data_IF_408954859217
#
_entry.id   IF_408954859217
#
_cell.length_a   1.000
_cell.length_b   1.000
_cell.length_c   1.000
_cell.angle_alpha   90.00
_cell.angle_beta   90.00
_cell.angle_gamma   90.00
#
_symmetry.space_group_name_H-M   'P 1'
#
loop_
_entity.id
_entity.type
_entity.pdbx_description
1 polymer ?
#
# COMPACT_ATOMS: atom_id res chain seq x y z
N UNK A 1 -11.38 67.83 23.35
CA UNK A 1 -9.47 67.09 22.88
C UNK A 1 -9.14 67.00 24.38
N UNK A 2 -8.81 65.96 24.80
CA UNK A 2 -8.42 65.72 25.89
C UNK A 2 -6.92 66.55 25.79
N UNK A 3 -6.48 66.64 26.94
CA UNK A 3 -5.09 67.65 27.25
C UNK A 3 -4.11 67.36 28.10
N UNK A 4 -2.84 67.01 27.38
CA UNK A 4 -1.39 66.06 27.62
C UNK A 4 -1.58 66.82 29.37
N UNK A 5 -1.57 66.13 30.30
CA UNK A 5 -0.98 66.24 31.52
C UNK A 5 0.06 65.40 32.08
N UNK A 6 1.06 64.96 31.67
CA UNK A 6 2.43 64.17 32.68
C UNK A 6 3.28 64.64 31.87
N UNK A 7 4.45 65.25 32.04
CA UNK A 7 5.98 65.48 31.54
C UNK A 7 6.82 64.55 31.61
N UNK A 8 6.54 63.30 32.13
CA UNK A 8 7.61 61.90 32.63
C UNK A 8 7.45 61.04 32.92
N UNK A 9 6.28 60.54 33.13
CA UNK A 9 6.19 59.14 33.95
C UNK A 9 5.46 58.41 32.91
N UNK A 10 5.31 57.27 32.94
CA UNK A 10 4.90 55.93 31.54
C UNK A 10 4.06 55.36 33.55
N UNK A 11 3.01 55.44 32.72
CA UNK A 11 2.49 54.36 33.85
C UNK A 11 1.91 52.57 33.06
N UNK A 12 2.17 51.34 33.92
CA UNK A 12 1.55 50.39 33.15
C UNK A 12 0.02 50.21 33.59
N UNK A 13 -0.71 50.29 32.72
CA UNK A 13 -2.09 49.86 33.09
C UNK A 13 -3.14 48.49 32.72
N UNK A 14 -4.16 48.13 33.26
CA UNK A 14 -4.80 46.92 33.04
C UNK A 14 -5.74 47.05 32.62
N UNK A 15 -6.65 47.44 31.61
CA UNK A 15 -7.72 47.93 31.01
C UNK A 15 -8.35 46.79 29.94
N UNK A 16 -9.49 47.12 29.42
CA UNK A 16 -10.28 46.84 28.53
C UNK A 16 -9.68 47.76 27.07
N UNK A 17 -9.78 46.71 26.06
CA UNK A 17 -9.43 47.52 25.10
C UNK A 17 -10.13 48.72 24.70
N UNK A 18 -12.25 48.41 24.69
CA UNK A 18 -12.73 49.33 24.25
C UNK A 18 -13.09 50.66 25.42
N UNK A 19 -12.08 50.62 26.69
CA UNK A 19 -12.09 51.28 27.68
C UNK A 19 -10.69 52.59 27.46
N UNK A 20 -10.10 52.28 26.90
CA UNK A 20 -8.46 52.76 26.48
C UNK A 20 -9.25 54.24 26.21
N UNK A 21 -9.23 54.69 25.13
CA UNK A 21 -10.18 56.32 24.63
C UNK A 21 -11.05 56.32 25.76
N UNK A 22 -11.89 55.98 26.62
CA UNK A 22 -12.56 56.52 27.28
C UNK A 22 -11.60 56.92 28.48
N UNK A 23 -10.68 56.60 28.99
CA UNK A 23 -9.54 56.72 30.33
C UNK A 23 -8.69 57.64 29.50
N UNK A 24 -8.38 57.88 28.21
CA UNK A 24 -7.77 58.91 27.89
C UNK A 24 -8.51 59.94 28.12
N UNK A 25 -10.20 60.37 27.39
CA UNK A 25 -10.37 61.31 27.55
C UNK A 25 -11.02 61.71 29.15
N UNK A 26 -10.76 60.83 30.24
CA UNK A 26 -10.91 60.99 31.56
C UNK A 26 -9.52 61.32 32.46
N UNK A 27 -8.77 61.37 31.49
CA UNK A 27 -7.15 61.53 31.78
C UNK A 27 -6.55 60.63 32.80
N UNK A 28 -7.17 59.24 32.49
CA UNK A 28 -6.78 58.52 33.50
C UNK A 28 -5.83 57.83 32.46
N UNK A 29 -5.60 57.90 31.97
CA UNK A 29 -4.37 57.33 30.77
C UNK A 29 -3.90 58.56 29.99
N UNK A 30 -2.50 58.64 29.74
CA UNK A 30 -2.03 59.70 29.27
C UNK A 30 -0.44 59.07 28.58
N UNK A 31 -0.29 59.87 27.81
CA UNK A 31 1.63 59.93 26.60
C UNK A 31 1.89 59.00 26.78
N UNK A 32 2.56 58.20 26.57
CA UNK A 32 3.67 56.75 27.37
C UNK A 32 3.14 55.92 27.86
N UNK A 33 1.91 56.11 28.22
CA UNK A 33 1.40 55.00 29.03
C UNK A 33 1.44 53.46 28.27
N UNK A 34 2.13 52.19 28.96
CA UNK A 34 1.76 51.51 28.71
C UNK A 34 0.48 50.60 29.40
N UNK A 35 -0.14 49.84 28.29
CA UNK A 35 -1.37 48.96 28.14
C UNK A 35 -1.36 47.62 28.30
N UNK A 36 -1.42 46.36 28.94
CA UNK A 36 -1.76 45.45 28.76
C UNK A 36 -3.70 45.18 28.92
N UNK A 37 -4.28 44.56 27.82
CA UNK A 37 -5.69 44.59 27.91
C UNK A 37 -5.65 43.35 28.19
N UNK A 38 -6.86 43.11 29.32
CA UNK A 38 -7.24 41.99 29.87
C UNK A 38 -8.67 41.29 28.44
N UNK A 39 -8.75 41.70 27.67
CA UNK A 39 -9.69 40.92 26.95
C UNK A 39 -9.12 40.64 25.60
N UNK A 40 -8.75 41.39 24.77
CA UNK A 40 -7.62 41.20 23.73
C UNK A 40 -6.48 40.71 23.73
N UNK A 41 -5.17 40.59 24.84
CA UNK A 41 -4.44 40.33 25.23
C UNK A 41 -3.08 40.66 24.15
N UNK A 42 -3.12 42.31 23.89
CA UNK A 42 -2.42 43.27 23.48
C UNK A 42 -1.73 43.99 24.09
N UNK A 43 -0.30 44.01 23.53
CA UNK A 43 0.50 45.26 24.40
C UNK A 43 -0.19 46.33 24.03
N UNK A 44 0.33 47.46 24.57
CA UNK A 44 -0.29 49.07 23.58
C UNK A 44 0.66 50.08 24.01
N UNK A 45 1.26 50.63 23.53
CA UNK A 45 1.49 51.93 23.97
C UNK A 45 0.96 53.36 23.36
N UNK A 46 0.53 53.91 24.45
CA UNK A 46 0.02 55.03 24.58
C UNK A 46 1.11 56.20 23.52
N UNK A 47 0.94 56.80 22.26
CA UNK A 47 1.99 58.13 21.74
C UNK A 47 1.69 59.20 21.92
N UNK A 48 2.77 60.28 22.39
CA UNK A 48 3.19 61.17 22.72
C UNK A 48 1.85 62.30 21.74
N UNK A 49 1.11 61.97 21.19
CA UNK A 49 -0.23 62.90 20.56
C UNK A 49 -1.38 61.71 21.01
N UNK A 50 -1.47 60.74 21.62
CA UNK A 50 -2.63 60.07 22.56
C UNK A 50 -2.81 58.79 21.67
N UNK A 51 -2.09 58.99 20.58
CA UNK A 51 -2.76 57.88 19.68
C UNK A 51 -2.32 56.01 20.11
N UNK A 52 -3.49 55.52 20.00
CA UNK A 52 -3.46 54.04 20.49
C UNK A 52 -2.71 53.29 19.50
N UNK A 53 -1.43 52.71 20.04
CA UNK A 53 -0.31 52.12 19.06
C UNK A 53 -0.07 50.69 19.68
N UNK A 54 -0.37 49.58 19.32
CA UNK A 54 -0.63 48.26 19.18
C UNK A 54 0.85 47.73 19.10
N UNK A 55 1.41 47.56 20.11
CA UNK A 55 2.44 46.87 19.96
C UNK A 55 2.65 45.08 19.69
N UNK A 56 2.59 44.85 18.28
CA UNK A 56 2.65 43.60 17.27
C UNK A 56 4.22 42.79 17.25
N UNK A 57 4.30 41.81 17.58
CA UNK A 57 4.79 40.50 16.80
C UNK A 57 5.08 40.35 15.66
N UNK A 58 5.57 40.57 14.29
CA UNK A 58 5.84 40.22 13.17
C UNK A 58 7.05 39.38 12.88
N UNK A 59 6.57 38.27 12.36
CA UNK A 59 7.27 37.04 11.84
C UNK A 59 8.45 37.75 10.89
N UNK A 60 9.43 37.70 10.90
CA UNK A 60 10.44 38.35 9.53
C UNK A 60 10.58 37.26 8.45
N UNK A 61 10.09 38.64 7.29
CA UNK A 61 10.06 37.73 5.73
C UNK A 61 10.79 38.39 4.92
N UNK A 62 11.88 37.41 4.53
CA UNK A 62 12.65 37.14 3.71
C UNK A 62 12.27 36.78 2.20
N UNK A 63 13.21 37.17 1.25
CA UNK A 63 12.57 36.27 -0.36
C UNK A 63 13.96 35.38 -0.17
N UNK A 64 14.63 34.89 0.16
CA UNK A 64 15.44 33.84 -0.06
C UNK A 64 16.16 33.40 1.37
N UNK A 65 17.01 32.14 1.54
CA UNK A 65 17.56 32.01 2.79
C UNK A 65 19.01 32.73 2.55
N UNK A 66 19.97 33.24 1.78
CA UNK A 66 21.11 34.17 1.86
C UNK A 66 20.59 35.01 2.60
N UNK A 67 19.63 36.24 1.96
CA UNK A 67 19.48 37.23 2.67
C UNK A 67 18.91 36.95 4.14
N UNK A 68 17.96 36.13 4.54
CA UNK A 68 17.54 36.20 5.66
C UNK A 68 18.60 35.88 6.45
N UNK A 69 19.75 35.09 6.65
CA UNK A 69 20.76 34.49 7.30
C UNK A 69 21.98 35.89 7.33
N UNK A 70 21.96 36.66 6.49
CA UNK A 70 22.45 37.90 6.48
C UNK A 70 21.84 38.78 7.44
N UNK A 71 20.65 38.84 7.42
CA UNK A 71 20.10 39.93 7.74
C UNK A 71 20.15 39.42 9.81
N UNK A 72 19.75 37.78 10.44
CA UNK A 72 19.85 37.75 11.22
C UNK A 72 21.17 37.64 11.61
N UNK A 73 22.39 37.47 11.33
CA UNK A 73 23.70 37.77 11.76
C UNK A 73 23.83 39.18 11.73
N UNK A 74 23.07 39.68 11.40
CA UNK A 74 23.76 41.22 11.33
C UNK A 74 22.81 42.07 12.81
N UNK A 75 21.88 41.37 12.93
CA UNK A 75 20.35 42.11 13.94
C UNK A 75 20.88 41.86 15.28
N UNK A 76 21.04 42.78 16.28
CA UNK A 76 21.10 42.58 17.75
C UNK A 76 19.85 41.67 18.44
N UNK A 77 18.82 41.72 17.85
CA UNK A 77 17.75 40.76 18.37
C UNK A 77 17.09 39.50 18.28
N UNK A 78 18.21 38.90 17.00
CA UNK A 78 17.79 37.67 16.62
C UNK A 78 18.57 36.18 17.61
N UNK A 79 17.89 35.51 17.57
CA UNK A 79 18.06 34.59 18.96
C UNK A 79 17.72 33.03 17.96
N UNK A 80 18.09 32.35 18.83
CA UNK A 80 17.84 30.62 17.87
C UNK A 80 16.83 30.39 18.53
N UNK A 81 15.85 29.25 17.74
CA UNK A 81 14.59 29.08 18.29
C UNK A 81 13.73 29.91 17.02
N UNK A 82 14.06 31.15 16.72
CA UNK A 82 13.28 32.57 16.37
C UNK A 82 12.75 31.51 14.98
N UNK A 83 11.10 32.03 14.64
CA UNK A 83 10.54 31.42 13.27
C UNK A 83 10.57 32.63 12.59
N UNK A 84 10.93 32.27 11.04
CA UNK A 84 11.26 33.22 10.11
C UNK A 84 10.04 32.58 8.85
N UNK A 85 9.72 33.90 8.30
CA UNK A 85 9.09 32.92 6.57
C UNK A 85 10.07 33.54 5.56
N UNK A 86 10.33 32.75 4.81
CA UNK A 86 10.94 32.60 3.93
C UNK A 86 9.92 32.36 2.25
N UNK A 87 10.25 33.35 1.28
CA UNK A 87 9.56 32.99 0.13
C UNK A 87 9.91 31.79 -0.53
N UNK A 88 9.01 31.10 -0.94
CA UNK A 88 9.35 29.42 -2.25
C UNK A 88 7.99 29.32 -2.66
N UNK A 89 8.67 29.28 -4.20
CA UNK A 89 7.92 28.89 -4.96
C UNK A 89 6.96 29.94 -5.11
N UNK A 90 6.69 31.49 -5.00
CA UNK A 90 6.01 32.12 -4.60
C UNK A 90 4.70 32.39 -3.31
N UNK A 91 5.24 31.24 -2.21
CA UNK A 91 4.42 31.00 -1.10
C UNK A 91 5.37 31.28 -0.05
N UNK A 92 5.30 31.88 1.26
CA UNK A 92 5.74 32.17 2.35
C UNK A 92 5.91 30.97 3.02
N UNK A 93 7.05 30.24 3.38
CA UNK A 93 7.51 28.66 3.77
C UNK A 93 8.08 29.04 4.89
N UNK A 94 7.84 28.23 6.45
CA UNK A 94 8.42 28.73 7.65
C UNK A 94 9.77 28.01 7.58
N UNK A 95 10.57 28.92 8.66
CA UNK A 95 11.50 28.62 8.88
C UNK A 95 12.04 28.61 10.34
N UNK A 96 12.71 27.93 10.77
CA UNK A 96 13.27 28.29 12.59
C UNK A 96 15.35 28.22 12.20
N UNK A 97 15.20 29.72 12.80
CA UNK A 97 16.43 29.94 13.08
C UNK A 97 17.18 29.18 14.06
N UNK A 98 18.65 28.52 13.69
CA UNK A 98 19.44 27.89 14.03
C UNK A 98 21.28 28.59 14.29
N UNK A 99 21.47 27.96 15.14
CA UNK A 99 23.28 28.51 15.58
C UNK A 99 23.93 27.65 15.40
N UNK A 100 24.64 27.68 14.29
CA UNK A 100 25.88 26.88 14.75
C UNK A 100 27.22 26.71 15.63
N UNK A 101 27.73 26.11 15.46
CA UNK A 101 29.56 26.08 16.56
C UNK A 101 30.02 27.32 16.49
N UNK A 102 30.05 27.79 15.04
CA UNK A 102 30.88 29.09 15.47
C UNK A 102 29.75 30.39 15.34
N UNK A 103 28.62 30.32 16.49
CA UNK A 103 28.02 31.46 16.66
C UNK A 103 27.18 32.29 15.42
N UNK A 104 27.00 31.56 14.59
CA UNK A 104 26.44 32.59 13.53
C UNK A 104 24.88 31.65 13.00
N UNK A 105 24.22 32.34 13.16
CA UNK A 105 22.68 31.77 12.49
C UNK A 105 22.86 31.67 11.42
N UNK A 106 21.81 30.29 10.84
CA UNK A 106 21.30 30.28 9.60
C UNK A 106 20.26 29.83 9.94
N UNK A 107 19.34 28.95 9.02
CA UNK A 107 18.07 28.70 9.03
C UNK A 107 17.67 27.56 8.33
N UNK A 108 16.67 26.50 8.80
CA UNK A 108 16.19 25.24 8.32
C UNK A 108 14.62 25.62 8.43
N UNK A 109 14.21 24.65 7.12
CA UNK A 109 12.80 24.66 7.13
C UNK A 109 12.09 23.64 8.12
N UNK A 110 11.12 24.60 8.49
CA UNK A 110 10.07 23.70 9.67
C UNK A 110 9.27 22.67 9.60
N UNK A 111 8.88 22.41 8.12
CA UNK A 111 8.31 21.73 7.33
C UNK A 111 9.31 20.90 6.60
N UNK A 112 9.03 19.44 6.67
CA UNK A 112 10.02 18.34 5.50
C UNK A 112 8.72 18.76 4.50
N UNK A 113 9.91 18.59 3.14
CA UNK A 113 8.83 19.34 1.74
C UNK A 113 8.76 17.25 1.59
N UNK A 114 7.57 16.68 1.18
CA UNK A 114 7.06 15.55 0.88
C UNK A 114 8.20 15.18 -0.43
N UNK A 115 9.02 16.42 -1.57
CA UNK A 115 9.79 16.15 -2.45
C UNK A 115 11.06 16.22 -1.91
N UNK A 116 11.55 16.11 -0.70
CA UNK A 116 12.94 15.16 0.17
C UNK A 116 12.78 14.21 0.94
N UNK A 117 11.35 13.53 0.61
CA UNK A 117 11.33 12.36 1.18
C UNK A 117 11.70 10.87 0.67
N UNK A 118 13.98 10.68 0.96
CA UNK A 118 13.89 9.49 0.49
C UNK A 118 13.72 8.55 1.68
N UNK A 119 13.15 7.10 0.52
CA UNK A 119 12.93 6.31 1.05
C UNK A 119 13.85 5.22 1.45
N UNK A 120 14.62 5.54 1.45
CA UNK A 120 16.13 4.36 1.56
C UNK A 120 17.01 5.08 2.62
N UNK A 121 16.45 6.55 3.36
CA UNK A 121 16.72 6.85 4.79
C UNK A 121 16.26 6.77 5.46
N UNK A 122 14.89 6.03 5.63
CA UNK A 122 13.83 5.73 6.25
C UNK A 122 14.24 4.33 7.36
N UNK A 123 14.21 4.63 8.25
CA UNK A 123 14.84 3.77 9.67
C UNK A 123 13.82 2.12 9.87
N UNK A 124 12.20 2.25 9.35
CA UNK A 124 11.38 1.22 9.31
C UNK A 124 11.11 1.23 7.83
N UNK A 125 12.03 0.40 6.89
CA UNK A 125 11.78 0.08 5.64
C UNK A 125 11.31 -1.20 6.13
N UNK A 126 9.72 -1.59 4.54
CA UNK A 126 9.60 -3.00 4.90
C UNK A 126 10.75 -3.62 3.07
N UNK A 127 10.48 -3.01 2.43
CA UNK A 127 11.66 -3.36 1.56
C UNK A 127 13.09 -2.74 1.32
N UNK A 128 13.95 -3.42 1.31
CA UNK A 128 15.44 -2.52 0.91
C UNK A 128 15.46 -2.89 -0.44
N UNK A 129 15.87 -1.72 -1.12
CA UNK A 129 16.69 -1.15 -2.41
C UNK A 129 17.65 -1.83 -2.70
N UNK A 130 18.36 -2.34 -3.54
CA UNK A 130 19.45 -2.50 -3.97
C UNK A 130 19.72 -2.78 -5.15
N UNK A 131 21.26 -1.65 -5.86
CA UNK A 131 21.01 -1.73 -6.80
C UNK A 131 22.41 -3.03 -7.39
N UNK A 132 22.60 -3.82 -7.93
CA UNK A 132 23.80 -4.29 -8.18
C UNK A 132 24.33 -3.59 -9.84
N UNK A 133 25.71 -3.89 -10.26
CA UNK A 133 26.31 -3.65 -11.32
C UNK A 133 26.80 -5.11 -12.04
N UNK A 134 27.93 -4.92 -12.88
CA UNK A 134 28.16 -5.76 -13.68
C UNK A 134 29.28 -6.33 -12.38
N UNK A 135 30.10 -5.21 -12.04
CA UNK A 135 31.59 -5.68 -11.67
C UNK A 135 31.36 -6.48 -9.83
N UNK A 136 30.26 -5.65 -9.34
CA UNK A 136 29.37 -6.37 -8.31
C UNK A 136 28.17 -6.58 -8.45
N UNK A 137 27.58 -7.99 -8.73
CA UNK A 137 26.18 -8.01 -9.01
C UNK A 137 25.81 -8.60 -7.34
N UNK A 138 24.78 -8.65 -7.28
CA UNK A 138 23.82 -8.40 -5.90
C UNK A 138 23.49 -9.84 -6.04
N UNK A 139 24.28 -11.06 -4.83
CA UNK A 139 23.77 -12.57 -4.66
C UNK A 139 22.41 -12.68 -3.78
N UNK A 140 21.97 -12.75 -4.14
CA UNK A 140 20.53 -13.06 -3.65
C UNK A 140 20.42 -14.07 -2.00
N UNK A 141 21.11 -14.99 -2.32
CA UNK A 141 21.52 -15.92 -1.28
C UNK A 141 22.33 -15.56 0.14
N UNK A 142 23.07 -14.26 -0.35
CA UNK A 142 23.90 -13.54 0.66
C UNK A 142 22.93 -12.64 1.86
N UNK A 143 22.14 -12.26 0.72
CA UNK A 143 20.78 -11.73 2.03
C UNK A 143 20.16 -12.15 3.33
N UNK A 144 20.04 -11.01 3.95
CA UNK A 144 19.51 -11.73 5.17
C UNK A 144 17.52 -12.21 4.69
N UNK A 145 16.78 -12.65 5.74
CA UNK A 145 15.64 -13.18 5.72
C UNK A 145 14.70 -11.72 5.51
N UNK A 146 14.12 -11.27 4.55
CA UNK A 146 13.73 -10.00 4.01
C UNK A 146 13.01 -9.78 3.18
N UNK A 147 12.45 -8.94 2.40
CA UNK A 147 11.77 -8.23 1.01
C UNK A 147 13.16 -7.51 0.59
N UNK A 148 13.69 -7.67 -0.84
CA UNK A 148 14.46 -7.08 -1.68
C UNK A 148 13.73 -6.26 -2.84
N UNK A 149 13.81 -5.04 -3.30
CA UNK A 149 13.95 -4.97 -5.28
C UNK A 149 15.44 -4.50 -5.28
N UNK A 150 15.50 -5.60 -6.24
CA UNK A 150 16.64 -5.43 -6.29
C UNK A 150 16.43 -4.92 -8.09
N UNK A 151 18.03 -3.88 -8.26
CA UNK A 151 18.21 -3.17 -9.84
C UNK A 151 19.26 -3.38 -10.18
N UNK A 152 19.47 -3.36 -11.41
CA UNK A 152 20.69 -3.51 -12.25
C UNK A 152 21.14 -5.40 -12.04
N UNK A 153 22.68 -6.26 -12.14
CA UNK A 153 23.13 -7.06 -12.37
C UNK A 153 22.57 -8.25 -11.04
N UNK A 154 22.47 -9.36 -11.10
CA UNK A 154 22.34 -10.36 -9.69
C UNK A 154 22.35 -11.47 -10.05
N UNK A 155 22.60 -12.73 -8.99
CA UNK A 155 22.91 -13.84 -9.18
C UNK A 155 21.85 -14.65 -8.18
N UNK A 156 21.26 -15.63 -8.59
CA UNK A 156 20.14 -16.10 -7.30
C UNK A 156 21.58 -17.18 -6.01
N UNK A 157 22.49 -17.33 -6.53
CA UNK A 157 23.67 -17.84 -5.61
C UNK A 157 25.01 -17.54 -5.98
N UNK A 158 26.15 -17.59 -4.96
CA UNK A 158 27.39 -18.00 -5.11
C UNK A 158 27.90 -18.37 -6.33
N UNK A 159 27.49 -20.00 -6.00
CA UNK A 159 28.05 -20.53 -7.17
C UNK A 159 27.12 -20.51 -8.98
N UNK A 160 26.12 -20.03 -8.80
CA UNK A 160 25.53 -19.47 -10.08
C UNK A 160 26.92 -19.37 -11.26
N UNK A 161 26.54 -19.54 -12.65
CA UNK A 161 27.27 -19.25 -13.34
C UNK A 161 26.78 -18.32 -13.94
N UNK A 162 25.17 -17.72 -13.67
CA UNK A 162 24.98 -17.01 -14.52
C UNK A 162 24.73 -15.47 -13.99
N UNK A 163 24.93 -14.33 -14.75
CA UNK A 163 24.68 -13.01 -13.97
C UNK A 163 23.35 -12.78 -14.46
N UNK A 164 22.19 -12.56 -13.84
CA UNK A 164 20.90 -11.95 -14.53
C UNK A 164 20.60 -10.57 -14.57
N UNK A 165 20.44 -9.61 -15.08
CA UNK A 165 19.84 -8.30 -14.55
C UNK A 165 18.31 -8.33 -14.15
N UNK A 166 18.51 -7.19 -13.60
CA UNK A 166 16.80 -6.92 -12.88
C UNK A 166 16.30 -5.99 -14.30
N UNK A 167 15.46 -5.39 -14.38
CA UNK A 167 14.69 -4.40 -14.51
C UNK A 167 14.81 -3.58 -14.17
N UNK A 168 13.56 -2.46 -14.06
CA UNK A 168 12.83 -1.70 -12.63
C UNK A 168 12.44 -1.44 -11.24
N UNK A 169 11.73 -3.70 -11.35
CA UNK A 169 11.09 -4.11 -10.56
C UNK A 169 10.74 -5.86 -10.12
N UNK A 170 12.46 -5.94 -10.18
CA UNK A 170 11.88 -7.25 -9.88
C UNK A 170 12.50 -7.69 -7.53
N UNK A 171 11.23 -8.42 -7.34
CA UNK A 171 11.38 -8.04 -6.21
C UNK A 171 11.71 -10.01 -5.37
N UNK A 172 12.62 -9.59 -4.91
CA UNK A 172 13.24 -11.26 -3.98
C UNK A 172 12.64 -10.93 -2.61
N UNK A 173 12.00 -12.17 -2.40
CA UNK A 173 11.70 -12.93 -0.95
C UNK A 173 12.47 -13.87 -0.22
N UNK A 174 13.33 -13.59 0.45
CA UNK A 174 14.34 -14.46 1.15
C UNK A 174 14.34 -14.89 2.24
N UNK A 175 14.04 -16.65 2.39
CA UNK A 175 13.62 -16.70 3.68
C UNK A 175 15.00 -17.70 4.45
N UNK A 176 15.86 -17.80 5.22
CA UNK A 176 16.54 -18.49 5.95
C UNK A 176 15.90 -19.40 6.61
N UNK A 177 15.98 -20.64 6.28
CA UNK A 177 15.71 -22.00 7.40
C UNK A 177 17.07 -22.33 8.03
N UNK A 178 16.55 -23.29 8.95
CA UNK A 178 18.11 -24.22 9.47
C UNK A 178 19.77 -24.52 8.43
N UNK A 179 18.82 -25.17 7.31
CA UNK A 179 20.09 -25.99 6.34
C UNK A 179 19.72 -25.60 4.81
N UNK A 180 18.25 -24.56 4.70
CA UNK A 180 18.20 -24.08 3.18
C UNK A 180 17.74 -22.91 3.43
N UNK A 181 17.65 -22.09 2.01
CA UNK A 181 17.43 -20.63 1.93
C UNK A 181 16.67 -20.91 0.31
N UNK A 182 15.13 -20.33 1.16
CA UNK A 182 13.69 -20.15 0.19
C UNK A 182 14.16 -18.92 -0.38
N UNK A 183 13.99 -18.87 -1.69
CA UNK A 183 14.34 -17.25 -2.66
C UNK A 183 13.00 -17.23 -3.49
N UNK A 184 12.29 -16.60 -3.18
CA UNK A 184 10.59 -16.42 -4.30
C UNK A 184 11.41 -14.91 -5.33
N UNK A 185 11.52 -15.16 -6.47
CA UNK A 185 11.36 -14.11 -7.45
C UNK A 185 10.15 -13.65 -7.95
N UNK A 186 9.90 -12.60 -7.74
CA UNK A 186 8.86 -11.87 -8.27
C UNK A 186 8.69 -11.34 -9.34
N UNK A 187 8.04 -10.77 -10.63
CA UNK A 187 8.83 -10.00 -11.51
C UNK A 187 7.20 -9.77 -12.25
N UNK A 188 7.14 -8.98 -12.81
CA UNK A 188 5.45 -8.75 -13.76
C UNK A 188 4.67 -9.34 -14.42
N UNK A 189 5.75 -10.63 -15.05
CA UNK A 189 5.28 -11.35 -15.83
C UNK A 189 5.44 -12.90 -15.27
N UNK A 190 6.59 -12.98 -14.58
CA UNK A 190 6.55 -14.64 -13.91
C UNK A 190 7.55 -14.28 -12.52
N UNK A 191 6.19 -15.77 -11.66
CA UNK A 191 6.93 -15.72 -10.26
C UNK A 191 8.29 -17.02 -10.59
N UNK A 192 9.11 -17.43 -9.88
CA UNK A 192 9.46 -18.31 -9.36
C UNK A 192 10.73 -17.98 -7.92
N UNK A 193 10.65 -20.04 -7.86
CA UNK A 193 11.21 -20.41 -6.43
C UNK A 193 12.82 -20.77 -6.83
N UNK A 194 13.29 -20.75 -5.44
CA UNK A 194 14.45 -21.10 -5.90
C UNK A 194 14.91 -21.87 -4.44
N UNK A 195 15.30 -23.44 -3.99
CA UNK A 195 16.07 -23.99 -3.12
C UNK A 195 17.21 -23.49 -3.16
N UNK A 196 18.25 -22.87 -2.20
CA UNK A 196 19.56 -22.91 -2.12
C UNK A 196 20.24 -23.43 -0.81
N UNK A 197 21.02 -24.49 -0.84
CA UNK A 197 21.74 -25.51 0.14
C UNK A 197 23.14 -25.35 -0.07
N UNK A 198 23.94 -25.12 0.84
CA UNK A 198 25.83 -25.09 0.37
C UNK A 198 25.55 -24.13 -0.87
N UNK A 199 25.05 -23.00 -1.07
CA UNK A 199 25.61 -22.23 -1.63
C UNK A 199 25.20 -22.29 -3.17
N UNK A 200 24.35 -23.49 -3.66
CA UNK A 200 24.28 -24.02 -4.68
C UNK A 200 22.50 -24.05 -4.83
N UNK A 201 22.47 -23.74 -5.94
CA UNK A 201 20.97 -23.65 -6.66
C UNK A 201 20.09 -25.39 -6.12
N UNK A 202 19.87 -26.11 -5.96
CA UNK A 202 19.10 -27.59 -5.48
C UNK A 202 17.53 -27.55 -5.96
N UNK A 203 16.74 -26.64 -6.12
CA UNK A 203 15.66 -26.62 -6.54
C UNK A 203 14.77 -25.34 -7.85
N UNK A 204 14.47 -25.30 -8.78
CA UNK A 204 14.42 -24.21 -9.19
C UNK A 204 12.45 -24.39 -9.95
N UNK A 205 11.90 -23.86 -9.38
CA UNK A 205 10.53 -23.91 -9.82
C UNK A 205 9.12 -22.54 -10.34
N UNK A 206 9.29 -22.78 -11.37
CA UNK A 206 8.22 -21.43 -12.15
C UNK A 206 6.84 -22.16 -11.07
N UNK A 207 6.23 -20.87 -10.74
CA UNK A 207 4.81 -20.77 -10.18
C UNK A 207 3.65 -20.72 -11.07
N UNK A 208 2.84 -21.31 -11.90
CA UNK A 208 1.89 -21.25 -12.94
C UNK A 208 1.21 -19.77 -12.41
N UNK A 209 1.24 -18.94 -13.45
CA UNK A 209 0.23 -17.57 -12.97
C UNK A 209 -1.13 -17.96 -13.66
N UNK A 210 -2.04 -17.46 -13.92
CA UNK A 210 -3.34 -17.66 -14.60
C UNK A 210 -3.40 -17.67 -15.92
N UNK A 211 -2.47 -16.39 -16.06
CA UNK A 211 -2.35 -16.20 -18.08
C UNK A 211 -1.34 -17.11 -18.64
N UNK A 212 -0.17 -17.30 -17.73
CA UNK A 212 0.38 -19.03 -17.68
C UNK A 212 -0.82 -20.29 -18.51
N UNK A 213 -1.34 -20.47 -17.48
CA UNK A 213 -2.41 -21.83 -17.41
C UNK A 213 -3.38 -21.46 -18.56
N UNK A 214 -3.35 -20.15 -18.78
CA UNK A 214 -4.45 -20.49 -20.01
C UNK A 214 -3.90 -20.39 -21.50
N UNK A 215 -2.77 -19.77 -21.09
CA UNK A 215 -1.91 -19.87 -22.77
C UNK A 215 -1.37 -21.48 -23.08
N UNK A 216 -1.26 -22.24 -21.86
CA UNK A 216 -0.52 -23.66 -21.88
C UNK A 216 -1.79 -24.66 -22.73
N UNK A 217 -2.75 -24.03 -22.80
CA UNK A 217 -3.97 -24.87 -22.53
C UNK A 217 -4.31 -25.75 -21.71
N UNK A 218 -3.86 -25.71 -20.36
CA UNK A 218 -4.15 -26.54 -19.37
C UNK A 218 -6.09 -25.93 -18.65
N UNK A 219 -6.71 -27.73 -18.93
CA UNK A 219 -7.86 -27.74 -18.69
C UNK A 219 -8.31 -26.29 -17.05
N UNK A 220 -9.24 -25.53 -18.20
CA UNK A 220 -9.86 -24.68 -16.85
C UNK A 220 -11.12 -25.33 -16.73
N UNK A 221 -11.85 -24.77 -15.31
CA UNK A 221 -12.98 -25.68 -14.99
C UNK A 221 -13.94 -25.59 -16.22
N UNK A 222 -14.26 -24.64 -16.85
CA UNK A 222 -14.85 -24.67 -18.42
C UNK A 222 -14.76 -25.41 -19.70
N UNK A 223 -13.48 -25.51 -19.41
CA UNK A 223 -13.46 -26.44 -20.29
C UNK A 223 -12.97 -28.00 -20.07
N UNK A 224 -13.40 -28.44 -19.00
CA UNK A 224 -14.00 -29.67 -18.32
C UNK A 224 -15.21 -29.86 -18.43
N UNK A 225 -16.03 -28.48 -17.82
CA UNK A 225 -17.17 -28.90 -18.06
C UNK A 225 -17.95 -29.09 -19.28
N UNK A 226 -17.42 -28.51 -20.22
CA UNK A 226 -18.03 -28.23 -21.82
C UNK A 226 -17.15 -30.19 -22.47
N UNK A 227 -16.13 -30.20 -21.77
CA UNK A 227 -15.99 -31.60 -22.63
C UNK A 227 -16.41 -32.82 -21.75
N UNK A 228 -17.25 -32.49 -20.31
CA UNK A 228 -17.86 -33.62 -19.45
C UNK A 228 -19.28 -33.47 -20.43
N UNK A 229 -19.81 -31.86 -21.17
CA UNK A 229 -20.76 -32.01 -21.37
C UNK A 229 -20.80 -32.65 -22.86
N UNK A 230 -20.06 -32.33 -23.43
CA UNK A 230 -19.87 -33.05 -24.93
C UNK A 230 -19.56 -34.39 -24.62
N UNK A 231 -19.23 -35.46 -23.51
CA UNK A 231 -19.40 -36.74 -23.61
C UNK A 231 -20.49 -37.32 -23.21
N UNK A 232 -20.99 -37.80 -24.43
CA UNK A 232 -22.54 -38.47 -24.64
C UNK A 232 -22.44 -39.71 -23.46
N UNK A 233 -23.02 -39.03 -22.84
CA UNK A 233 -23.42 -40.19 -21.51
C UNK A 233 -24.82 -41.05 -21.80
N UNK A 234 -24.96 -42.08 -22.04
CA UNK A 234 -26.05 -42.73 -22.06
C UNK A 234 -26.84 -42.58 -20.75
N UNK A 235 -27.74 -41.79 -21.34
CA UNK A 235 -28.88 -41.47 -19.50
C UNK A 235 -29.73 -42.48 -19.58
N UNK A 236 -29.95 -42.97 -18.14
CA UNK A 236 -30.30 -44.07 -17.77
C UNK A 236 -31.90 -44.42 -18.12
N UNK A 237 -32.30 -43.42 -18.86
CA UNK A 237 -33.45 -43.04 -19.32
C UNK A 237 -33.13 -43.93 -20.99
N UNK A 238 -32.50 -43.66 -21.61
CA UNK A 238 -32.27 -43.77 -23.12
C UNK A 238 -31.50 -45.83 -22.88
N UNK A 239 -30.99 -45.42 -21.70
CA UNK A 239 -30.43 -47.79 -21.53
C UNK A 239 -32.02 -48.58 -21.09
N UNK A 240 -33.28 -47.27 -20.22
CA UNK A 240 -34.33 -48.51 -19.91
C UNK A 240 -35.14 -48.38 -21.03
N UNK A 241 -35.21 -47.61 -22.27
CA UNK A 241 -35.91 -47.58 -23.26
C UNK A 241 -35.25 -48.36 -24.37
N UNK A 242 -34.04 -48.64 -24.40
CA UNK A 242 -33.19 -49.34 -25.26
C UNK A 242 -33.64 -50.87 -24.63
N UNK A 243 -34.10 -51.06 -23.28
CA UNK A 243 -33.90 -52.39 -22.37
C UNK A 243 -35.58 -52.86 -22.78
N UNK A 244 -36.19 -51.72 -22.59
CA UNK A 244 -37.90 -52.30 -22.91
C UNK A 244 -37.87 -52.74 -24.33
N UNK A 245 -37.12 -51.96 -25.30
CA UNK A 245 -37.67 -51.98 -26.50
C UNK A 245 -37.26 -54.05 -26.97
N UNK A 246 -35.56 -54.13 -26.59
CA UNK A 246 -35.41 -55.74 -26.19
C UNK A 246 -36.55 -56.41 -25.88
N UNK A 247 -36.57 -56.10 -24.89
CA UNK A 247 -37.78 -56.76 -24.11
C UNK A 247 -39.13 -57.07 -25.11
N UNK A 248 -39.65 -56.22 -25.75
CA UNK A 248 -40.82 -56.34 -26.41
C UNK A 248 -40.57 -56.70 -27.48
N UNK A 249 -39.86 -56.66 -27.92
CA UNK A 249 -39.47 -56.78 -29.60
C UNK A 249 -38.62 -58.07 -29.86
N UNK A 250 -37.70 -58.56 -28.66
CA UNK A 250 -36.98 -59.90 -28.56
C UNK A 250 -37.78 -60.99 -27.94
N UNK A 251 -37.32 -60.68 -26.83
CA UNK A 251 -38.05 -61.71 -25.45
C UNK A 251 -39.24 -61.81 -25.43
N UNK A 252 -40.39 -61.17 -25.77
CA UNK A 252 -41.96 -61.58 -25.51
C UNK A 252 -42.10 -62.39 -26.45
N UNK A 253 -41.52 -62.60 -27.53
CA UNK A 253 -42.04 -62.96 -28.73
C UNK A 253 -42.09 -64.41 -28.73
N UNK A 254 -40.55 -64.81 -28.21
CA UNK A 254 -39.91 -65.92 -28.25
C UNK A 254 -40.86 -67.08 -27.11
N UNK A 255 -40.84 -65.75 -25.86
CA UNK A 255 -41.18 -66.37 -24.64
C UNK A 255 -42.99 -66.75 -24.99
N UNK A 256 -43.90 -66.11 -25.89
CA UNK A 256 -44.48 -66.74 -26.88
C UNK A 256 -44.87 -68.06 -27.36
N UNK A 257 -43.72 -68.13 -28.15
CA UNK A 257 -44.07 -69.36 -29.17
C UNK A 257 -43.44 -70.39 -28.09
N UNK A 258 -42.63 -70.13 -27.08
CA UNK A 258 -41.87 -70.90 -26.34
C UNK A 258 -43.07 -71.89 -25.50
N UNK A 259 -44.20 -70.72 -25.39
CA UNK A 259 -45.23 -70.71 -24.40
C UNK A 259 -46.34 -71.87 -25.18
N UNK A 260 -46.48 -71.31 -26.24
CA UNK A 260 -47.50 -72.19 -27.57
C UNK A 260 -46.78 -73.60 -27.81
N UNK A 261 -45.65 -73.59 -28.44
CA UNK A 261 -45.24 -74.91 -28.73
C UNK A 261 -45.18 -75.70 -27.15
N UNK A 262 -44.90 -75.31 -25.92
CA UNK A 262 -45.00 -76.44 -24.80
C UNK A 262 -46.19 -76.92 -24.63
N UNK A 263 -47.42 -75.89 -24.73
CA UNK A 263 -48.73 -76.12 -24.74
C UNK A 263 -49.15 -76.92 -25.51
N UNK A 264 -49.12 -77.04 -26.96
CA UNK A 264 -49.16 -77.78 -28.02
C UNK A 264 -48.70 -78.97 -27.43
N UNK A 265 -47.44 -79.23 -27.25
CA UNK A 265 -46.61 -80.27 -26.64
C UNK A 265 -48.10 -81.21 -25.45
N UNK A 266 -47.97 -80.65 -24.63
CA UNK A 266 -48.66 -80.99 -23.27
C UNK A 266 -50.34 -81.46 -23.56
N UNK A 267 -51.23 -80.93 -24.81
CA UNK A 267 -52.44 -80.96 -24.97
C UNK A 267 -52.62 -82.08 -26.58
N UNK A 268 -51.44 -82.33 -26.81
CA UNK A 268 -51.37 -83.85 -27.95
C UNK A 268 -51.14 -85.00 -27.44
N UNK A 269 -52.24 -85.90 -27.42
CA UNK A 269 -52.75 -87.06 -27.25
C UNK A 269 -52.67 -87.88 -26.20
N UNK A 270 -53.79 -87.41 -25.20
CA UNK A 270 -54.07 -88.44 -24.63
C UNK A 270 -54.26 -90.11 -25.90
N UNK A 271 -54.06 -91.00 -25.36
CA UNK A 271 -54.54 -91.95 -25.89
C UNK A 271 -55.61 -92.93 -25.41
N UNK A 272 -56.49 -93.13 -26.42
CA UNK A 272 -58.05 -93.38 -25.91
C UNK A 272 -57.42 -94.68 -24.45
N UNK A 273 -56.36 -95.55 -24.90
CA UNK A 273 -56.04 -96.30 -23.29
C UNK A 273 -56.03 -95.29 -22.48
N UNK A 274 -55.66 -94.26 -22.48
CA UNK A 274 -55.57 -93.93 -20.63
C UNK A 274 -57.08 -93.38 -20.30
N UNK A 275 -57.84 -93.38 -20.68
CA UNK A 275 -59.41 -93.20 -20.11
C UNK A 275 -59.66 -94.24 -19.63
N UNK A 276 -59.43 -95.49 -19.79
CA UNK A 276 -59.31 -96.09 -19.72
C UNK A 276 -59.02 -96.53 -18.39
N UNK A 277 -58.29 -96.14 -17.30
CA UNK A 277 -58.10 -95.95 -16.03
C UNK A 277 -59.12 -94.60 -15.53
N UNK A 278 -59.43 -94.07 -16.09
CA UNK A 278 -60.77 -93.14 -15.20
C UNK A 278 -61.98 -93.64 -15.09
N UNK A 279 -62.24 -94.55 -15.44
CA UNK A 279 -63.55 -95.39 -14.89
C UNK A 279 -63.66 -96.57 -14.60
#
# INVERSE_FOLDING_TARGET
MAIKTSANRAKFSLVKFNDIERFINDGKLDANDIIYTKDTHENILIGSDLSINPVRSKIYRFLDVATAESALNSATDSYEGQIVAILTDGAYTAYIVNKNTGGSFYVSRLSEDAKTLNYDTLGNRPIDNLDGTLDHPITISNLTTGVYKVRGQYKICQSDFTTYISGNDHIFLVKHGDTEISIRKITATDMFNYVVTDGSITSQSEIPTKDWIEKQGYATKSYVDEQIAALNFVTRDEISDYVKNVISTTLDPMIDERIETKLNETLNEVEDSDINNLF
#
